data_IF_166910964900
#
_entry.id   IF_166910964900
#
_cell.length_a   1.000
_cell.length_b   1.000
_cell.length_c   1.000
_cell.angle_alpha   90.00
_cell.angle_beta   90.00
_cell.angle_gamma   90.00
#
_symmetry.space_group_name_H-M   'P 1'
#
loop_
_entity.id
_entity.type
_entity.pdbx_description
1 polymer ?
#
# COMPACT_ATOMS: atom_id res chain seq x y z
N UNK A 1 15.22 -25.47 -2.62
CA UNK A 1 14.20 -25.22 -4.39
C UNK A 1 12.88 -25.04 -3.87
N UNK A 2 12.77 -23.94 -3.16
CA UNK A 2 11.15 -23.54 -2.82
C UNK A 2 10.64 -22.84 -4.28
N UNK A 3 9.62 -23.59 -4.41
CA UNK A 3 8.60 -23.38 -5.95
C UNK A 3 8.21 -22.13 -5.88
N UNK A 4 8.71 -21.51 -6.56
CA UNK A 4 7.38 -20.04 -7.04
C UNK A 4 6.33 -20.67 -7.28
N UNK A 5 4.66 -20.07 -6.35
CA UNK A 5 3.81 -21.19 -6.78
C UNK A 5 3.51 -19.74 -7.89
N UNK A 6 3.05 -20.17 -9.59
CA UNK A 6 2.56 -19.69 -10.41
C UNK A 6 1.54 -18.64 -9.85
N UNK A 7 2.34 -17.40 -10.84
CA UNK A 7 1.95 -15.84 -10.48
C UNK A 7 -0.04 -15.49 -10.97
N UNK A 8 -0.39 -16.92 -10.54
CA UNK A 8 -2.59 -16.34 -10.84
C UNK A 8 -3.41 -15.91 -10.68
N UNK A 9 -2.50 -14.55 -9.98
CA UNK A 9 -3.19 -13.64 -8.84
C UNK A 9 -3.27 -12.49 -9.94
N UNK A 10 -4.29 -11.15 -9.87
CA UNK A 10 -4.19 -10.15 -10.38
C UNK A 10 -3.38 -9.31 -9.67
N UNK A 11 -2.22 -8.63 -10.68
CA UNK A 11 -1.32 -8.17 -10.50
C UNK A 11 -1.56 -6.85 -9.16
N UNK A 12 -2.81 -6.21 -9.99
CA UNK A 12 -3.04 -5.16 -9.07
C UNK A 12 -3.69 -5.53 -7.92
N UNK A 13 -4.44 -6.31 -7.51
CA UNK A 13 -5.00 -6.78 -6.23
C UNK A 13 -3.77 -7.27 -5.63
N UNK A 14 -2.77 -7.74 -5.96
CA UNK A 14 -1.25 -8.06 -4.99
C UNK A 14 -1.19 -6.82 -4.04
N UNK A 15 -0.41 -6.16 -5.14
CA UNK A 15 0.06 -4.82 -4.84
C UNK A 15 -0.71 -4.00 -4.07
N UNK A 16 -2.04 -3.57 -4.17
CA UNK A 16 -3.27 -3.21 -3.35
C UNK A 16 -2.64 -4.40 -1.25
N UNK A 17 -2.59 -5.45 -1.86
CA UNK A 17 -2.36 -5.97 -0.39
C UNK A 17 -1.35 -5.97 -0.04
N UNK A 18 -0.09 -6.11 -0.82
CA UNK A 18 1.43 -5.59 -0.13
C UNK A 18 1.44 -4.10 -0.09
N UNK A 19 0.56 -2.94 -0.60
CA UNK A 19 0.38 -1.63 -0.07
C UNK A 19 0.25 -1.59 1.46
N UNK A 20 -1.01 -2.39 1.91
CA UNK A 20 -1.50 -2.24 2.59
C UNK A 20 -0.87 -2.63 3.69
N UNK A 21 -0.06 -3.92 3.83
CA UNK A 21 0.66 -4.46 4.69
C UNK A 21 1.92 -3.49 5.23
N UNK A 22 2.60 -2.90 3.87
CA UNK A 22 3.48 -1.98 4.24
C UNK A 22 3.16 -1.05 5.03
N UNK A 23 1.83 -0.54 4.73
CA UNK A 23 1.37 0.58 5.76
C UNK A 23 1.05 0.04 7.04
N UNK A 24 0.39 -0.75 7.47
CA UNK A 24 0.55 -1.88 8.57
C UNK A 24 1.88 -1.95 9.39
N UNK A 25 2.84 -2.69 8.67
CA UNK A 25 4.11 -2.73 9.34
C UNK A 25 4.82 -0.88 9.96
N UNK A 26 4.50 -0.14 9.46
CA UNK A 26 5.31 1.08 9.96
C UNK A 26 4.74 1.65 11.28
N UNK A 27 5.41 2.25 11.85
CA UNK A 27 5.20 2.25 13.51
C UNK A 27 4.27 3.45 13.86
N UNK A 28 4.13 4.04 12.16
CA UNK A 28 3.57 5.49 12.23
C UNK A 28 2.86 5.70 10.93
N UNK A 29 3.05 7.04 10.44
CA UNK A 29 2.41 7.43 9.52
C UNK A 29 3.27 7.33 8.18
N UNK A 30 3.43 6.62 6.74
CA UNK A 30 4.28 6.24 5.70
C UNK A 30 3.98 7.37 4.47
N UNK A 31 4.80 7.75 4.43
CA UNK A 31 5.05 8.57 2.68
C UNK A 31 4.98 7.44 1.83
N UNK A 32 4.19 8.30 0.60
CA UNK A 32 3.89 7.44 -0.65
C UNK A 32 5.70 6.95 -1.26
N UNK A 33 6.63 8.16 -1.06
CA UNK A 33 8.00 7.86 -1.35
C UNK A 33 8.48 7.04 -0.75
N UNK A 34 8.20 6.47 0.55
CA UNK A 34 8.79 5.31 1.05
C UNK A 34 8.53 4.12 0.76
N UNK A 35 6.76 4.03 0.62
CA UNK A 35 6.22 3.13 0.09
C UNK A 35 6.45 2.30 -1.02
N UNK A 36 6.76 3.31 -1.82
CA UNK A 36 7.21 3.28 -3.70
C UNK A 36 8.58 2.62 -3.14
N UNK A 37 9.49 3.08 -2.73
CA UNK A 37 11.01 2.62 -2.11
C UNK A 37 11.05 1.32 -1.69
N UNK A 38 9.94 0.68 -0.67
CA UNK A 38 10.12 -0.64 0.19
C UNK A 38 9.31 -1.54 -1.08
N UNK A 39 8.29 -1.18 -1.86
CA UNK A 39 8.06 -2.04 -2.70
C UNK A 39 8.78 -2.53 -4.20
N UNK A 40 9.72 -1.50 -4.08
CA UNK A 40 10.13 -1.71 -5.67
C UNK A 40 9.28 -1.19 -7.00
N UNK A 41 8.56 -0.53 -6.99
CA UNK A 41 7.65 0.44 -7.83
C UNK A 41 7.37 1.78 -8.07
N UNK A 42 6.60 2.32 -8.54
CA UNK A 42 6.53 4.09 -8.63
C UNK A 42 5.59 4.11 -8.08
N UNK A 43 5.99 5.81 -7.02
CA UNK A 43 5.00 6.84 -7.04
C UNK A 43 3.56 6.90 -7.43
N UNK A 44 3.50 7.10 -8.79
CA UNK A 44 2.33 7.13 -9.37
C UNK A 44 1.93 5.70 -9.25
N UNK A 45 2.32 4.51 -9.55
CA UNK A 45 1.34 2.92 -8.93
C UNK A 45 1.14 3.09 -7.43
N UNK A 46 1.38 3.41 -6.54
CA UNK A 46 1.75 3.18 -4.91
C UNK A 46 0.03 4.16 -4.80
N UNK A 47 0.54 5.56 -5.45
CA UNK A 47 -0.28 6.81 -5.04
C UNK A 47 -2.14 6.13 -5.51
N UNK A 48 -2.29 5.51 -7.04
CA UNK A 48 -3.18 5.23 -7.30
C UNK A 48 -4.15 3.94 -6.26
N UNK A 49 -3.44 3.37 -6.12
CA UNK A 49 -4.01 2.10 -4.94
C UNK A 49 -3.81 2.45 -3.46
N UNK A 50 -3.32 3.61 -3.13
CA UNK A 50 -3.98 3.94 -1.99
C UNK A 50 -4.96 5.28 -1.52
N UNK A 51 -4.81 6.13 -3.25
CA UNK A 51 -6.67 6.67 -3.58
C UNK A 51 -7.65 5.64 -3.15
N UNK A 52 -7.35 4.20 -3.84
CA UNK A 52 -8.71 3.34 -3.60
C UNK A 52 -8.73 2.90 -2.37
N UNK A 53 -7.85 2.38 -2.04
CA UNK A 53 -7.61 2.28 -0.32
C UNK A 53 -8.38 3.35 0.43
N UNK A 54 -8.27 4.20 0.40
CA UNK A 54 -8.79 5.79 1.29
C UNK A 54 -9.86 5.98 0.85
N UNK A 55 -10.41 5.76 -0.70
CA UNK A 55 -12.02 5.65 -0.81
C UNK A 55 -12.67 4.44 -0.19
N UNK A 56 -11.77 3.63 0.24
CA UNK A 56 -12.48 2.58 0.56
C UNK A 56 -12.53 2.48 2.41
N UNK A 57 -11.68 3.24 2.98
CA UNK A 57 -11.30 3.52 3.94
C UNK A 57 -10.82 2.20 5.01
N UNK A 58 -9.85 1.77 3.97
CA UNK A 58 -8.60 0.75 4.47
C UNK A 58 -7.67 1.63 5.25
N UNK A 59 -7.18 2.66 4.65
CA UNK A 59 -6.09 3.45 4.79
C UNK A 59 -6.42 5.04 4.99
N UNK A 60 -5.86 5.62 5.86
CA UNK A 60 -6.23 6.72 6.39
C UNK A 60 -5.13 7.85 5.75
N UNK A 61 -5.36 9.36 5.03
CA UNK A 61 -4.44 9.93 4.71
C UNK A 61 -4.79 11.01 5.21
N UNK A 62 -3.41 11.59 6.35
CA UNK A 62 -3.49 12.65 7.19
C UNK A 62 -3.48 14.08 6.12
N UNK A 63 -4.11 14.98 6.92
CA UNK A 63 -4.48 15.80 5.51
C UNK A 63 -3.89 17.25 5.56
N UNK A 64 -2.68 17.16 6.75
CA UNK A 64 -1.60 18.20 7.15
C UNK A 64 -0.20 17.40 6.74
N UNK A 65 0.11 15.95 7.13
CA UNK A 65 1.50 15.16 6.24
C UNK A 65 1.22 14.69 4.83
N UNK A 66 0.18 14.66 4.72
CA UNK A 66 0.33 13.88 3.69
C UNK A 66 0.45 12.41 3.62
N UNK A 67 0.42 11.85 4.56
CA UNK A 67 1.18 10.33 4.71
C UNK A 67 0.42 9.60 4.96
N UNK A 68 0.12 8.51 5.18
CA UNK A 68 -0.91 6.96 5.15
C UNK A 68 -0.78 6.60 6.62
N UNK A 69 -1.83 6.28 7.61
CA UNK A 69 -2.08 5.07 8.11
C UNK A 69 -3.21 3.91 8.50
N UNK A 70 -3.28 2.87 8.85
CA UNK A 70 -4.66 2.14 9.02
C UNK A 70 -5.55 2.98 8.78
N UNK A 71 -6.43 2.59 7.95
CA UNK A 71 -7.75 3.07 8.22
C UNK A 71 -8.47 2.10 9.48
N UNK A 72 -10.20 2.55 9.53
CA UNK A 72 -10.93 2.00 10.41
C UNK A 72 -11.39 0.61 9.88
N UNK A 73 -11.31 -0.03 8.66
CA UNK A 73 -11.60 -0.90 7.98
C UNK A 73 -10.89 -2.05 7.73
N UNK A 74 -9.56 -1.99 8.00
CA UNK A 74 -8.31 -3.23 8.47
C UNK A 74 -7.70 -3.56 9.51
#
# INVERSE_FOLDING_TARGET
MTMARSDGGVKSVQLAFDVLEAVAAAPGEVGVSELAALLGTTKGTVFRHLQTLVERGYVDQNAVSARYKLGTRS
#
